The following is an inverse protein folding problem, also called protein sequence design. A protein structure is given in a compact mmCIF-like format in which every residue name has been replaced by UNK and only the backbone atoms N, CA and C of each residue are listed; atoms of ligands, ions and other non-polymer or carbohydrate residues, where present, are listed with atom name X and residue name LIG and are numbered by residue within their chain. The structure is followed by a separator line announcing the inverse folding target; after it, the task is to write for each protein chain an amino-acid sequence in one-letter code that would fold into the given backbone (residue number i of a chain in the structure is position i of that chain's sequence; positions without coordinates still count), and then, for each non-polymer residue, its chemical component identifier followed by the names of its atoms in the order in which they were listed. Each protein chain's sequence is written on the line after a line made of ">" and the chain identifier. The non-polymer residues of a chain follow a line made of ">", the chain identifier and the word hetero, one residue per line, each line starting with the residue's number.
data_IF_122929237002
#
_entry.id   IF_122929237002
#
_cell.length_a   1.000
_cell.length_b   1.000
_cell.length_c   1.000
_cell.angle_alpha   90.00
_cell.angle_beta   90.00
_cell.angle_gamma   90.00
#
_symmetry.space_group_name_H-M   'P 1'
#
loop_
_entity.id
_entity.type
_entity.pdbx_description
1 polymer ?
#
# COMPACT_ATOMS: atom_id res chain seq x y z
N UNK A 1 5.72 35.85 32.34
CA UNK A 1 5.31 35.40 30.58
C UNK A 1 5.01 33.75 30.84
N UNK A 2 4.16 33.72 29.78
CA UNK A 2 3.04 32.65 30.02
C UNK A 2 3.64 31.15 29.05
N UNK A 3 3.69 30.11 29.85
CA UNK A 3 3.35 29.15 29.29
C UNK A 3 2.34 28.46 28.24
N UNK A 4 2.04 27.86 26.97
CA UNK A 4 0.64 27.28 26.44
C UNK A 4 0.44 26.08 27.25
N UNK A 5 -0.67 25.83 27.07
CA UNK A 5 -1.11 24.61 28.10
C UNK A 5 -1.23 23.78 27.36
N UNK A 6 -0.81 22.32 28.60
CA UNK A 6 -0.94 20.94 28.21
C UNK A 6 -2.65 20.65 27.44
N UNK A 7 -2.75 19.84 26.86
CA UNK A 7 -3.80 19.19 26.38
C UNK A 7 -3.67 17.86 25.81
N UNK A 8 -3.58 16.73 26.54
CA UNK A 8 -4.83 16.12 26.99
C UNK A 8 -6.48 15.87 26.15
N UNK A 9 -5.56 14.23 25.88
CA UNK A 9 -6.71 13.50 25.22
C UNK A 9 -6.57 12.31 23.97
N UNK A 10 -6.87 11.23 24.61
CA UNK A 10 -7.58 10.25 24.15
C UNK A 10 -6.33 9.34 22.64
N UNK A 11 -5.43 8.36 23.15
CA UNK A 11 -4.87 7.10 22.19
C UNK A 11 -6.62 6.60 21.80
N UNK A 12 -6.62 6.40 20.85
CA UNK A 12 -7.57 5.70 20.37
C UNK A 12 -7.12 4.15 20.39
N UNK A 13 -8.01 3.54 21.71
CA UNK A 13 -8.43 1.98 21.61
C UNK A 13 -8.76 1.04 20.37
N UNK A 14 -7.61 0.20 20.04
CA UNK A 14 -8.36 -0.78 18.98
C UNK A 14 -9.56 -0.95 19.55
N UNK A 15 -10.79 -0.62 18.42
CA UNK A 15 -12.28 -0.92 18.28
C UNK A 15 -12.39 -2.57 17.57
N UNK A 16 -11.55 -3.54 17.58
CA UNK A 16 -12.02 -5.03 17.00
C UNK A 16 -13.77 -5.15 17.72
N UNK A 17 -14.68 -5.22 17.06
CA UNK A 17 -15.98 -5.59 17.25
C UNK A 17 -15.83 -6.65 17.64
N UNK A 18 -15.13 -7.33 18.56
CA UNK A 18 -15.04 -8.64 19.41
C UNK A 18 -15.83 -8.84 20.14
N UNK A 19 -17.17 -9.84 20.30
CA UNK A 19 -17.69 -9.87 21.40
C UNK A 19 -17.12 -9.95 22.89
N UNK A 20 -18.22 -8.55 23.74
CA UNK A 20 -17.17 -8.16 24.45
C UNK A 20 -16.83 -9.42 25.43
N UNK A 21 -15.65 -9.10 25.89
CA UNK A 21 -15.06 -9.93 26.93
C UNK A 21 -14.19 -10.98 26.35
N UNK A 22 -13.84 -10.97 24.92
CA UNK A 22 -12.76 -11.85 24.23
C UNK A 22 -11.50 -11.59 23.60
N UNK A 23 -10.01 -11.96 24.55
CA UNK A 23 -8.98 -11.34 24.25
C UNK A 23 -8.52 -11.78 22.83
N UNK A 24 -8.17 -10.80 21.67
CA UNK A 24 -7.38 -11.18 20.54
C UNK A 24 -6.22 -12.15 21.15
N UNK A 25 -6.86 -13.05 19.97
CA UNK A 25 -5.76 -14.45 19.52
C UNK A 25 -6.12 -14.11 18.08
N UNK A 26 -4.85 -14.46 17.44
CA UNK A 26 -4.71 -14.45 15.92
C UNK A 26 -4.68 -15.70 15.61
N UNK A 27 -5.50 -15.67 14.74
CA UNK A 27 -5.94 -17.44 14.21
C UNK A 27 -4.57 -17.75 13.91
N UNK A 28 -5.02 -19.36 14.03
CA UNK A 28 -4.33 -20.53 13.96
C UNK A 28 -4.01 -20.45 11.84
N UNK A 29 -2.56 -20.49 11.76
CA UNK A 29 -2.10 -20.40 10.56
C UNK A 29 -2.87 -21.61 9.52
N UNK A 30 -3.26 -21.68 8.42
CA UNK A 30 -4.18 -22.70 7.77
C UNK A 30 -5.54 -22.17 8.25
N UNK A 31 -6.16 -22.02 9.11
CA UNK A 31 -7.48 -21.65 9.31
C UNK A 31 -8.40 -21.12 7.81
N UNK A 32 -9.11 -22.05 7.70
CA UNK A 32 -10.00 -21.81 6.95
C UNK A 32 -11.26 -20.75 6.88
N UNK A 33 -11.52 -19.95 5.48
CA UNK A 33 -12.34 -18.40 5.06
C UNK A 33 -13.16 -18.75 6.12
N UNK A 34 -14.13 -19.60 6.05
CA UNK A 34 -15.47 -19.78 7.08
C UNK A 34 -15.24 -19.71 8.77
N UNK A 35 -14.14 -20.31 8.99
CA UNK A 35 -13.72 -19.92 10.19
C UNK A 35 -13.28 -18.62 10.88
N UNK A 36 -12.85 -17.97 10.14
CA UNK A 36 -12.22 -16.58 10.20
C UNK A 36 -13.46 -15.72 10.21
N UNK A 37 -14.73 -16.12 9.20
CA UNK A 37 -15.37 -15.26 9.17
C UNK A 37 -16.97 -15.22 10.20
N UNK A 38 -16.95 -16.51 10.64
CA UNK A 38 -17.91 -16.89 11.70
C UNK A 38 -17.21 -16.08 13.08
N UNK A 39 -16.01 -15.65 13.61
CA UNK A 39 -15.16 -15.53 14.57
C UNK A 39 -15.18 -13.78 14.54
N UNK A 40 -15.13 -13.18 13.28
CA UNK A 40 -14.79 -11.85 13.12
C UNK A 40 -15.66 -10.90 12.36
N UNK A 41 -17.02 -11.36 11.60
CA UNK A 41 -17.87 -10.67 10.85
C UNK A 41 -17.27 -10.89 8.98
N UNK A 42 -18.06 -9.85 8.58
CA UNK A 42 -18.13 -10.24 7.33
C UNK A 42 -16.45 -8.81 6.80
N UNK A 43 -15.61 -9.39 6.27
CA UNK A 43 -14.78 -8.59 5.75
C UNK A 43 -14.78 -7.87 4.30
N UNK A 44 -15.69 -6.79 4.42
CA UNK A 44 -15.61 -5.86 2.72
C UNK A 44 -14.12 -5.01 2.98
N UNK A 45 -13.64 -4.99 1.91
CA UNK A 45 -12.17 -4.42 1.68
C UNK A 45 -12.03 -2.97 2.47
N UNK A 46 -11.70 -2.71 3.12
CA UNK A 46 -11.65 -1.67 3.89
C UNK A 46 -10.34 -0.63 3.30
N UNK A 47 -10.81 1.06 3.69
CA UNK A 47 -9.92 1.65 3.00
C UNK A 47 -8.47 1.23 3.42
N UNK A 48 -7.47 1.73 2.47
CA UNK A 48 -5.92 2.05 2.72
C UNK A 48 -5.46 2.26 3.52
N UNK A 49 -4.40 2.15 4.29
CA UNK A 49 -4.19 2.93 5.16
C UNK A 49 -2.73 3.65 5.05
N UNK A 50 -2.33 4.76 6.00
CA UNK A 50 -1.10 5.35 5.87
C UNK A 50 0.12 4.24 5.91
N UNK A 51 1.50 5.40 5.83
CA UNK A 51 2.79 4.03 5.35
C UNK A 51 2.47 4.49 6.54
N UNK A 52 3.21 2.64 7.31
CA UNK A 52 3.95 2.33 8.54
C UNK A 52 4.92 1.52 7.46
N UNK A 53 6.40 2.39 8.03
CA UNK A 53 7.14 2.02 7.53
C UNK A 53 8.06 0.71 7.72
N UNK A 54 8.20 0.62 8.58
CA UNK A 54 8.64 -0.61 9.03
C UNK A 54 7.82 -1.88 8.64
N UNK A 55 6.60 -2.18 8.81
CA UNK A 55 5.63 -2.88 8.18
C UNK A 55 5.87 -2.97 6.46
N UNK A 56 5.84 -2.08 5.75
CA UNK A 56 6.10 -1.84 4.60
C UNK A 56 7.33 -2.02 3.98
N UNK A 57 8.32 -1.83 4.73
CA UNK A 57 9.63 -2.60 4.41
C UNK A 57 9.92 -4.07 4.56
N UNK A 58 9.52 -4.38 5.60
CA UNK A 58 9.86 -5.94 6.05
C UNK A 58 8.39 -6.80 4.81
N UNK A 59 7.84 -6.16 4.38
CA UNK A 59 6.55 -6.79 3.22
C UNK A 59 7.81 -6.55 1.77
N UNK A 60 8.17 -5.81 1.64
CA UNK A 60 9.04 -4.80 0.30
C UNK A 60 10.09 -6.60 0.69
N UNK A 61 10.98 -6.81 1.79
CA UNK A 61 12.04 -7.93 2.00
C UNK A 61 11.26 -9.34 1.63
N UNK A 62 10.21 -9.62 1.77
CA UNK A 62 9.41 -10.82 1.51
C UNK A 62 9.46 -11.17 0.11
N UNK A 63 9.86 -10.53 -1.13
CA UNK A 63 9.53 -10.40 -2.68
C UNK A 63 10.71 -10.27 -3.08
N UNK A 64 11.89 -10.14 -2.35
CA UNK A 64 13.50 -9.92 -2.72
C UNK A 64 13.99 -11.43 -3.13
N UNK A 65 14.56 -10.96 -4.42
CA UNK A 65 15.12 -12.75 -4.93
C UNK A 65 13.97 -13.63 -5.33
N UNK A 66 12.85 -13.68 -5.43
CA UNK A 66 11.74 -14.28 -5.94
C UNK A 66 11.17 -14.07 -7.40
N UNK A 67 10.54 -14.57 -8.06
CA UNK A 67 9.71 -13.86 -9.48
C UNK A 67 8.44 -13.34 -8.62
N UNK A 68 7.82 -11.88 -9.05
CA UNK A 68 7.11 -11.10 -8.63
C UNK A 68 6.37 -10.56 -9.69
N UNK A 69 5.03 -10.22 -10.03
CA UNK A 69 4.14 -9.62 -10.69
C UNK A 69 4.27 -8.03 -10.12
N UNK A 70 4.60 -7.29 -11.06
CA UNK A 70 4.73 -5.97 -10.38
C UNK A 70 3.52 -4.97 -11.47
N UNK A 71 2.62 -4.04 -11.01
CA UNK A 71 1.78 -3.05 -11.22
C UNK A 71 2.53 -1.56 -10.54
N UNK A 72 3.15 -0.70 -11.91
CA UNK A 72 3.45 0.38 -11.84
C UNK A 72 2.39 1.53 -12.34
N UNK A 73 1.71 2.35 -12.08
CA UNK A 73 0.82 3.23 -12.44
C UNK A 73 1.27 4.65 -12.18
N UNK A 74 1.16 5.40 -12.78
CA UNK A 74 1.24 7.27 -12.80
C UNK A 74 0.02 7.81 -13.26
N UNK A 75 -0.76 8.24 -12.81
CA UNK A 75 -1.76 9.28 -13.12
C UNK A 75 -1.31 10.27 -12.76
N UNK A 76 -1.25 11.60 -13.92
CA UNK A 76 -1.61 13.24 -13.67
C UNK A 76 -2.97 13.05 -13.85
N UNK A 77 -3.52 13.00 -13.29
CA UNK A 77 -5.27 12.87 -12.71
C UNK A 77 -5.95 13.16 -13.51
N UNK A 78 -6.44 12.14 -14.50
CA UNK A 78 -7.66 12.70 -15.67
C UNK A 78 -8.58 14.15 -15.53
N UNK A 79 -8.55 14.54 -14.47
CA UNK A 79 -8.68 15.88 -13.10
C UNK A 79 -7.61 17.10 -13.46
N UNK A 80 -6.63 16.93 -14.11
CA UNK A 80 -5.43 18.07 -14.42
C UNK A 80 -6.11 18.88 -15.60
N UNK A 81 -6.45 17.66 -16.55
CA UNK A 81 -6.90 18.35 -17.85
C UNK A 81 -7.97 19.20 -17.68
N UNK A 82 -9.39 18.86 -16.70
CA UNK A 82 -10.09 19.87 -16.60
C UNK A 82 -9.90 21.06 -16.08
N UNK A 83 -9.40 21.04 -14.95
CA UNK A 83 -8.46 22.40 -14.06
C UNK A 83 -8.06 23.24 -15.00
N UNK A 84 -7.17 22.36 -15.93
CA UNK A 84 -6.10 23.75 -16.64
C UNK A 84 -6.52 24.44 -18.22
N UNK A 85 -8.15 23.86 -18.26
CA UNK A 85 -8.72 24.32 -19.34
C UNK A 85 -8.22 23.38 -21.16
N UNK A 86 -8.35 22.14 -20.74
CA UNK A 86 -8.56 20.97 -21.76
C UNK A 86 -7.14 20.58 -22.55
N UNK A 87 -6.04 20.95 -22.26
CA UNK A 87 -4.86 20.59 -23.33
C UNK A 87 -3.42 19.79 -21.81
N UNK A 88 -3.79 19.50 -20.74
CA UNK A 88 -2.85 18.77 -19.86
C UNK A 88 -2.75 17.66 -20.22
N UNK A 89 -1.37 17.44 -21.29
CA UNK A 89 -0.83 16.10 -21.12
C UNK A 89 -1.19 15.09 -20.01
N UNK A 90 -2.09 14.21 -20.63
CA UNK A 90 -2.17 12.75 -19.28
C UNK A 90 -1.23 11.76 -19.31
N UNK A 91 0.21 12.36 -18.50
CA UNK A 91 1.45 11.75 -18.68
C UNK A 91 0.99 10.59 -17.63
N UNK A 92 0.85 9.27 -18.46
CA UNK A 92 0.42 8.28 -17.45
C UNK A 92 1.73 7.42 -18.13
N UNK A 93 2.26 6.33 -16.89
CA UNK A 93 2.84 5.28 -17.12
C UNK A 93 1.99 4.13 -16.51
N UNK A 94 1.54 2.64 -17.62
CA UNK A 94 1.09 2.10 -17.04
C UNK A 94 1.53 0.84 -17.45
N UNK A 95 2.17 -0.20 -16.28
CA UNK A 95 2.44 -1.46 -16.08
C UNK A 95 1.83 -2.37 -15.73
N UNK A 96 1.28 -3.41 -16.09
CA UNK A 96 0.44 -4.35 -15.45
C UNK A 96 1.00 -5.81 -15.38
N UNK A 97 1.31 -6.43 -14.55
CA UNK A 97 1.74 -7.85 -14.74
C UNK A 97 2.94 -8.37 -14.93
N UNK A 98 3.96 -7.21 -14.61
CA UNK A 98 5.15 -7.24 -15.36
C UNK A 98 5.97 -7.93 -14.12
N UNK A 99 6.76 -9.15 -14.93
CA UNK A 99 7.23 -10.44 -14.10
C UNK A 99 8.81 -9.55 -14.00
N UNK A 100 9.36 -9.19 -12.34
CA UNK A 100 10.58 -8.43 -12.08
C UNK A 100 10.93 -9.76 -11.28
N UNK A 101 12.13 -9.58 -10.86
CA UNK A 101 13.32 -10.28 -9.88
C UNK A 101 13.91 -9.08 -9.54
N UNK A 102 13.88 -8.84 -8.45
CA UNK A 102 15.02 -7.85 -7.95
C UNK A 102 15.67 -8.37 -6.72
N UNK A 103 17.19 -7.56 -6.84
CA UNK A 103 17.82 -8.32 -5.66
C UNK A 103 18.13 -7.20 -4.34
N UNK A 104 17.14 -6.40 -4.29
CA UNK A 104 17.08 -4.90 -3.11
C UNK A 104 15.95 -4.64 -2.91
N UNK A 105 15.04 -4.20 -2.16
CA UNK A 105 14.19 -3.54 -2.13
C UNK A 105 13.79 -2.38 -1.02
N UNK A 106 13.56 -1.38 -1.16
CA UNK A 106 13.64 -0.16 -0.06
C UNK A 106 12.98 1.33 0.11
N UNK A 107 12.08 1.32 1.22
CA UNK A 107 11.19 2.32 1.36
C UNK A 107 12.06 3.25 1.87
N UNK A 108 11.88 4.18 1.63
CA UNK A 108 12.93 5.98 2.87
C UNK A 108 11.98 6.83 2.69
N UNK A 109 11.85 8.04 3.21
CA UNK A 109 11.52 9.15 3.31
C UNK A 109 10.96 9.22 4.59
N UNK A 110 10.39 10.46 5.02
CA UNK A 110 9.24 10.96 6.63
C UNK A 110 7.80 11.29 6.40
N UNK A 111 7.43 10.77 4.83
CA UNK A 111 6.09 10.78 4.65
C UNK A 111 5.93 12.57 3.61
N UNK A 112 5.68 12.46 1.89
CA UNK A 112 5.57 10.66 1.34
C UNK A 112 6.46 10.35 1.22
N UNK A 113 6.69 8.89 0.80
CA UNK A 113 7.91 8.05 1.07
C UNK A 113 8.12 7.32 -0.56
N UNK A 114 9.13 6.60 -0.65
CA UNK A 114 9.76 6.40 -1.86
C UNK A 114 10.24 5.12 -1.85
N UNK A 115 9.45 3.95 -2.83
CA UNK A 115 10.18 2.53 -2.46
C UNK A 115 11.00 2.65 -3.97
N UNK A 116 12.47 1.98 -3.75
CA UNK A 116 13.15 1.94 -5.20
C UNK A 116 13.37 0.11 -4.84
N UNK A 117 12.92 -0.36 -5.95
CA UNK A 117 13.36 -1.79 -6.62
C UNK A 117 14.73 -2.06 -7.25
N UNK A 118 15.90 -2.75 -6.78
CA UNK A 118 16.90 -2.69 -7.72
C UNK A 118 16.47 -4.15 -8.17
N UNK A 119 16.53 -4.15 -9.88
CA UNK A 119 16.69 -5.44 -9.90
C UNK A 119 17.84 -6.24 -10.25
N UNK A 120 18.23 -7.60 -10.65
CA UNK A 120 19.06 -8.25 -10.79
C UNK A 120 20.36 -6.77 -11.44
N UNK A 121 21.57 -7.18 -10.92
CA UNK A 121 22.71 -6.53 -11.45
C UNK A 121 23.11 -6.36 -12.83
N UNK A 122 22.78 -5.41 -13.38
CA UNK A 122 22.75 -4.46 -15.00
C UNK A 122 21.24 -4.83 -15.48
N UNK A 123 20.30 -5.70 -14.56
CA UNK A 123 18.84 -5.60 -15.83
C UNK A 123 17.98 -4.06 -15.35
N UNK A 124 18.98 -3.36 -14.27
CA UNK A 124 18.08 -1.59 -14.13
C UNK A 124 17.30 -1.28 -12.75
N UNK A 125 16.18 -0.51 -12.76
CA UNK A 125 15.65 -0.42 -11.17
C UNK A 125 14.52 0.30 -11.63
N UNK A 126 13.53 0.09 -11.07
CA UNK A 126 12.48 0.33 -10.35
C UNK A 126 11.74 1.63 -9.30
N UNK A 127 11.12 2.60 -9.91
CA UNK A 127 11.06 3.66 -8.77
C UNK A 127 10.35 4.39 -8.53
N UNK A 128 9.03 4.34 -7.49
CA UNK A 128 8.11 5.34 -7.02
C UNK A 128 8.11 6.08 -6.21
N UNK A 129 7.81 7.31 -6.27
CA UNK A 129 8.09 8.67 -5.42
C UNK A 129 6.58 9.18 -5.04
N UNK A 130 6.35 9.27 -3.95
CA UNK A 130 4.76 10.20 -3.90
C UNK A 130 4.11 9.09 -2.91
N UNK A 131 4.26 8.05 -2.65
CA UNK A 131 3.56 7.13 -1.76
C UNK A 131 2.90 7.51 -0.11
N UNK A 132 1.66 7.28 -0.07
CA UNK A 132 1.47 8.12 1.29
C UNK A 132 0.59 6.72 1.97
N UNK A 133 -0.05 5.66 1.60
CA UNK A 133 -0.73 4.64 1.56
C UNK A 133 -0.81 3.34 0.89
N UNK A 134 -0.80 2.30 2.47
CA UNK A 134 -0.31 0.96 1.69
C UNK A 134 -1.46 0.34 1.92
N UNK A 135 -1.65 -0.56 1.51
CA UNK A 135 -2.60 -2.18 1.94
C UNK A 135 -1.88 -3.07 1.63
N UNK A 136 -2.12 -4.20 3.23
CA UNK A 136 -1.43 -5.86 2.88
C UNK A 136 -2.83 -6.56 3.24
N UNK A 137 -3.05 -7.25 1.58
CA UNK A 137 -4.39 -7.68 1.26
C UNK A 137 -4.28 -9.28 1.74
N UNK A 138 -5.51 -10.41 2.13
CA UNK A 138 -5.64 -11.43 2.02
C UNK A 138 -5.00 -12.03 1.64
N UNK A 139 -4.33 -12.18 0.32
CA UNK A 139 -3.70 -12.41 -1.11
C UNK A 139 -2.50 -12.50 -0.62
N UNK A 140 -1.91 -11.57 0.11
CA UNK A 140 -0.27 -11.43 0.75
C UNK A 140 0.19 -10.15 -0.42
N UNK A 141 -0.61 -9.40 -1.43
CA UNK A 141 -0.02 -8.70 -1.97
C UNK A 141 0.15 -7.50 -1.55
N UNK A 142 1.31 -6.72 -1.93
CA UNK A 142 1.83 -5.15 -1.22
C UNK A 142 0.73 -4.12 -2.03
N UNK A 143 0.15 -3.66 -1.65
CA UNK A 143 -0.24 -2.42 -2.60
C UNK A 143 -0.08 -0.74 -2.27
N UNK A 144 0.89 -0.15 -2.74
CA UNK A 144 1.20 0.61 -2.28
C UNK A 144 0.26 2.04 -3.12
N UNK A 145 0.03 3.25 -2.81
CA UNK A 145 -0.51 4.37 -3.47
C UNK A 145 -0.34 5.68 -2.77
N UNK A 146 0.08 6.46 -4.17
CA UNK A 146 -0.34 7.97 -3.36
C UNK A 146 -0.99 9.20 -3.90
N UNK A 147 -1.65 9.73 -3.28
CA UNK A 147 -3.04 10.48 -3.76
C UNK A 147 -2.37 11.65 -4.24
N UNK A 148 -2.90 12.54 -5.03
CA UNK A 148 -3.00 13.75 -5.55
C UNK A 148 -3.68 15.11 -4.39
N UNK A 149 -3.79 15.79 -4.57
CA UNK A 149 -4.47 17.28 -3.22
C UNK A 149 -5.86 16.52 -3.03
N UNK A 150 -6.54 16.39 -4.15
CA UNK A 150 -7.83 16.36 -4.23
C UNK A 150 -8.21 14.74 -3.91
N UNK A 151 -7.23 13.65 -3.22
CA UNK A 151 -7.61 12.41 -3.19
C UNK A 151 -7.63 11.37 -4.02
N UNK A 152 -7.36 12.42 -5.39
CA UNK A 152 -6.96 11.11 -6.55
C UNK A 152 -5.78 10.06 -6.03
N UNK A 153 -5.52 8.98 -6.94
CA UNK A 153 -4.71 8.57 -7.65
C UNK A 153 -3.88 9.17 -8.42
N UNK A 154 -2.71 9.35 -7.94
CA UNK A 154 -1.39 9.85 -8.14
C UNK A 154 -0.42 8.45 -9.25
N UNK A 155 0.24 7.78 -7.97
CA UNK A 155 0.92 6.50 -7.77
C UNK A 155 0.61 5.48 -7.56
N UNK A 156 0.74 4.28 -8.22
CA UNK A 156 0.41 3.18 -7.67
C UNK A 156 1.76 2.30 -7.48
N UNK A 157 2.35 1.50 -6.78
CA UNK A 157 2.91 0.36 -6.98
C UNK A 157 2.41 -0.96 -6.56
N UNK A 158 2.25 -2.11 -6.76
CA UNK A 158 1.39 -2.87 -5.93
C UNK A 158 2.58 -4.32 -6.97
N UNK A 159 2.55 -5.45 -6.10
CA UNK A 159 4.03 -6.38 -5.65
C UNK A 159 2.69 -7.79 -5.08
N UNK A 160 2.80 -8.40 -6.15
CA UNK A 160 2.14 -10.62 -5.86
C UNK A 160 3.10 -11.21 -6.22
N UNK A 161 2.88 -12.42 -6.00
CA UNK A 161 3.68 -13.86 -6.19
C UNK A 161 3.02 -14.18 -7.45
N UNK A 162 1.63 -14.00 -7.44
CA UNK A 162 0.51 -14.53 -8.36
C UNK A 162 0.21 -13.09 -10.02
N UNK A 163 -0.54 -13.43 -10.51
CA UNK A 163 -0.62 -11.99 -11.55
C UNK A 163 -1.89 -11.36 -11.10
N UNK A 164 -1.97 -9.93 -10.82
CA UNK A 164 -3.23 -9.16 -11.03
C UNK A 164 -4.16 -10.04 -12.01
N UNK A 165 -5.59 -9.88 -11.38
CA UNK A 165 -6.76 -10.05 -12.19
C UNK A 165 -6.34 -8.76 -13.56
N UNK A 166 -6.81 -9.51 -14.98
CA UNK A 166 -6.61 -8.30 -15.92
C UNK A 166 -8.42 -8.40 -15.69
N UNK A 167 -9.24 -6.98 -16.06
CA UNK A 167 -10.48 -7.41 -16.63
C UNK A 167 -10.17 -7.04 -17.78
#
# INVERSE_FOLDING_TARGET
>A
MTHPPASGGRGMRLRLLAKPGAAYRAPPVGASKTTIQRAFGRLEAGPMEPIDREVVQQRLESFVNTDVYMHLETTNGAYAGEAAGGNGMAVCAFVRNARVRFSRAQITGSGPYRVGLQLHSGEGWTYAEGLTDYEVDEQGRLLLAGHDANGCLAIALELSHTPFPMK
#
